data_IF_842291477770
#
_entry.id   IF_842291477770
#
_cell.length_a   1.000
_cell.length_b   1.000
_cell.length_c   1.000
_cell.angle_alpha   90.00
_cell.angle_beta   90.00
_cell.angle_gamma   90.00
#
_symmetry.space_group_name_H-M   'P 1'
#
loop_
_entity.id
_entity.type
_entity.pdbx_description
1 polymer ?
#
# COMPACT_ATOMS: atom_id res chain seq x y z
N UNK A 1 -16.79 17.70 -11.33
CA UNK A 1 -16.66 17.00 -10.68
C UNK A 1 -16.55 17.29 -9.02
N UNK A 2 -16.18 16.64 -8.13
CA UNK A 2 -15.73 17.23 -7.06
C UNK A 2 -14.42 16.40 -6.39
N UNK A 3 -13.21 17.04 -6.25
CA UNK A 3 -12.48 16.68 -5.93
C UNK A 3 -11.86 16.75 -4.03
N UNK A 4 -11.60 15.72 -3.63
CA UNK A 4 -11.04 15.67 -2.47
C UNK A 4 -9.94 15.11 -2.05
N UNK A 5 -9.26 16.17 -1.21
CA UNK A 5 -8.29 15.34 -0.46
C UNK A 5 -8.47 15.29 0.75
N UNK A 6 -8.24 13.67 0.73
CA UNK A 6 -8.48 12.94 1.95
C UNK A 6 -7.36 12.18 2.61
N UNK A 7 -7.02 13.12 4.34
CA UNK A 7 -6.01 12.40 5.03
C UNK A 7 -6.21 11.68 6.45
N UNK A 8 -6.36 10.07 6.59
CA UNK A 8 -7.27 9.43 7.41
C UNK A 8 -6.24 9.77 8.44
N UNK A 9 -7.11 9.83 9.92
CA UNK A 9 -6.50 10.02 11.23
C UNK A 9 -6.38 8.66 11.85
N UNK A 10 -7.81 7.50 11.49
CA UNK A 10 -7.76 6.26 11.95
C UNK A 10 -8.06 5.53 11.02
N UNK A 11 -7.37 4.18 11.44
CA UNK A 11 -7.20 2.85 10.83
C UNK A 11 -7.35 1.77 10.93
N UNK A 12 -7.85 0.76 9.98
CA UNK A 12 -8.15 -0.34 10.55
C UNK A 12 -7.75 -1.66 9.92
N UNK A 13 -6.85 -2.82 10.86
CA UNK A 13 -6.71 -3.89 10.18
C UNK A 13 -7.84 -4.83 9.27
N UNK A 14 -8.74 -4.02 9.43
CA UNK A 14 -10.36 -5.07 9.08
C UNK A 14 -10.84 -3.77 8.02
N UNK A 15 -11.17 -4.81 6.92
CA UNK A 15 -12.93 -4.20 6.10
C UNK A 15 -13.83 -5.18 6.43
N UNK A 16 -14.66 -3.91 6.89
CA UNK A 16 -16.34 -4.17 7.51
C UNK A 16 -16.51 -3.00 8.14
N UNK A 17 -17.47 -3.07 8.80
CA UNK A 17 -18.78 -2.08 9.54
C UNK A 17 -18.27 -1.11 10.10
N UNK A 18 -17.14 -0.07 10.02
CA UNK A 18 -16.36 0.84 10.73
C UNK A 18 -17.49 2.12 10.75
N UNK A 19 -17.50 3.19 11.58
CA UNK A 19 -17.76 4.57 11.40
C UNK A 19 -16.77 5.38 10.11
N UNK A 20 -17.62 5.87 9.08
CA UNK A 20 -17.10 6.34 7.93
C UNK A 20 -16.11 7.18 8.13
N UNK A 21 -15.01 7.38 7.87
CA UNK A 21 -14.33 8.26 7.92
C UNK A 21 -14.51 9.32 7.25
N UNK A 22 -14.82 9.09 5.70
CA UNK A 22 -15.38 10.36 4.37
C UNK A 22 -16.88 9.98 3.85
N UNK A 23 -17.58 10.36 3.67
CA UNK A 23 -18.59 10.68 3.07
C UNK A 23 -18.50 11.30 1.46
N UNK A 24 -19.40 10.91 0.76
CA UNK A 24 -18.77 11.38 -0.99
C UNK A 24 -20.55 11.27 -1.82
N UNK A 25 -20.17 11.66 -2.66
CA UNK A 25 -21.11 11.60 -3.69
C UNK A 25 -20.90 10.79 -5.00
N UNK A 26 -21.69 10.08 -5.82
CA UNK A 26 -21.05 9.12 -6.86
C UNK A 26 -20.43 10.31 -7.66
N UNK A 27 -19.29 9.75 -8.28
CA UNK A 27 -18.57 10.45 -9.38
C UNK A 27 -17.64 11.44 -8.22
N UNK A 28 -17.50 11.53 -7.37
CA UNK A 28 -16.75 12.44 -6.28
C UNK A 28 -15.15 12.04 -6.75
N UNK A 29 -14.36 12.53 -7.05
CA UNK A 29 -12.89 11.79 -7.17
C UNK A 29 -11.78 12.46 -5.95
N UNK A 30 -11.47 11.37 -5.08
CA UNK A 30 -10.81 11.39 -3.79
C UNK A 30 -8.90 11.16 -3.86
N UNK A 31 -8.39 11.88 -3.78
CA UNK A 31 -6.77 11.43 -3.09
C UNK A 31 -6.71 11.13 -2.00
N UNK A 32 -6.47 10.08 -1.99
CA UNK A 32 -5.90 9.82 0.08
C UNK A 32 -4.60 9.19 -0.02
N UNK A 33 -4.44 9.52 1.28
CA UNK A 33 -3.19 9.45 1.97
C UNK A 33 -3.17 8.28 2.49
N UNK A 34 -2.50 7.24 2.09
CA UNK A 34 -1.94 5.42 2.62
C UNK A 34 -0.94 5.06 3.42
N UNK A 35 -0.56 4.75 4.91
CA UNK A 35 0.31 3.96 5.40
C UNK A 35 0.70 3.29 4.46
N UNK A 36 2.06 2.87 4.64
CA UNK A 36 2.59 1.20 4.46
C UNK A 36 1.86 0.28 4.94
N UNK A 37 2.29 -0.58 4.46
CA UNK A 37 1.92 -2.29 5.01
C UNK A 37 2.37 -2.70 6.88
N UNK A 38 3.16 -2.13 7.63
CA UNK A 38 3.71 -1.68 9.01
C UNK A 38 2.89 -0.73 9.22
N UNK A 39 2.10 0.39 9.42
CA UNK A 39 1.27 1.15 9.31
C UNK A 39 2.24 2.60 9.70
N UNK A 40 3.32 2.99 9.03
CA UNK A 40 4.01 4.02 8.71
C UNK A 40 3.85 4.72 7.84
N UNK A 41 3.36 6.06 8.03
CA UNK A 41 3.25 7.83 7.32
C UNK A 41 4.30 7.79 6.60
N UNK A 42 3.54 9.46 5.25
CA UNK A 42 4.94 9.53 4.84
C UNK A 42 6.17 10.13 5.63
N UNK A 43 6.02 10.65 6.98
CA UNK A 43 6.81 11.56 7.49
C UNK A 43 7.46 10.58 8.36
N UNK A 44 7.13 8.93 8.70
CA UNK A 44 7.77 7.86 9.31
C UNK A 44 7.42 7.45 10.58
N UNK A 45 6.26 8.40 11.16
CA UNK A 45 5.13 8.40 12.20
C UNK A 45 4.48 7.06 12.10
N UNK A 46 4.40 6.14 13.36
CA UNK A 46 3.29 5.21 12.97
C UNK A 46 1.85 5.20 13.67
N UNK A 47 1.01 5.68 12.93
CA UNK A 47 -0.30 5.84 13.35
C UNK A 47 -1.13 5.20 13.15
N UNK A 48 -0.77 3.77 12.85
CA UNK A 48 -1.52 2.52 12.17
C UNK A 48 -0.75 1.52 13.18
N UNK A 49 -1.36 0.30 12.75
CA UNK A 49 -0.89 -1.54 12.96
C UNK A 49 -0.78 -1.86 11.91
N UNK A 50 -0.35 -3.20 12.09
CA UNK A 50 0.03 -4.10 11.02
C UNK A 50 -0.94 -5.19 11.63
N UNK A 51 -0.70 -6.22 10.22
CA UNK A 51 -0.23 -5.82 9.07
C UNK A 51 -1.64 -5.53 7.79
N UNK A 52 -1.35 -3.90 7.32
CA UNK A 52 -1.83 -3.43 6.35
C UNK A 52 -3.37 -2.59 6.43
N UNK A 53 -2.87 -2.04 7.32
CA UNK A 53 -4.10 -0.53 8.25
C UNK A 53 -4.89 -0.31 6.54
N UNK A 54 -6.20 -0.03 6.62
CA UNK A 54 -6.98 0.24 5.75
C UNK A 54 -7.11 2.06 5.95
N UNK A 55 -7.23 2.78 4.57
CA UNK A 55 -7.42 4.05 4.49
C UNK A 55 -8.76 4.54 4.07
N UNK A 56 -9.28 4.28 5.35
CA UNK A 56 -11.29 4.47 5.27
C UNK A 56 -12.14 4.25 6.31
N UNK A 57 -13.30 3.61 6.10
CA UNK A 57 -13.87 3.17 5.38
C UNK A 57 -14.46 4.63 4.77
N UNK A 58 -14.80 4.68 3.16
CA UNK A 58 -15.38 6.23 2.65
C UNK A 58 -16.74 5.67 2.35
N UNK A 59 -17.75 6.28 2.93
CA UNK A 59 -18.70 5.78 2.91
C UNK A 59 -19.90 6.68 1.45
N UNK A 60 -20.00 5.68 0.12
CA UNK A 60 -20.70 6.56 -1.40
C UNK A 60 -22.32 7.06 -0.91
N UNK A 61 -22.50 8.15 -0.36
CA UNK A 61 -24.05 7.86 -0.74
C UNK A 61 -25.29 7.35 -2.15
N UNK A 62 -26.15 7.20 -1.39
CA UNK A 62 -26.93 6.14 -2.22
C UNK A 62 -26.71 4.74 -2.53
N UNK A 63 -25.13 4.49 -2.43
CA UNK A 63 -24.95 2.70 -2.42
C UNK A 63 -25.58 1.53 -1.97
N UNK A 64 -26.58 1.33 -2.35
CA UNK A 64 -26.96 -0.15 -1.72
C UNK A 64 -26.67 -1.60 -2.17
N UNK A 65 -26.79 -2.20 -1.12
CA UNK A 65 -26.78 -3.74 -0.98
C UNK A 65 -27.24 -4.31 -2.57
N UNK A 66 -26.27 -4.88 -3.44
CA UNK A 66 -26.79 -5.41 -4.73
C UNK A 66 -26.25 -3.89 -5.50
N UNK A 67 -25.56 -3.26 -5.39
CA UNK A 67 -24.79 -2.16 -6.44
C UNK A 67 -23.42 -2.55 -6.53
N UNK A 68 -22.72 -1.93 -7.53
CA UNK A 68 -21.30 -1.88 -8.13
C UNK A 68 -20.50 -0.43 -7.41
N UNK A 69 -19.94 -0.89 -7.06
CA UNK A 69 -18.78 0.69 -7.10
C UNK A 69 -18.01 0.47 -8.06
N UNK A 70 -17.79 1.31 -8.86
CA UNK A 70 -17.04 1.25 -10.07
C UNK A 70 -15.79 2.74 -9.84
N UNK A 71 -14.73 2.09 -9.26
CA UNK A 71 -13.44 2.88 -9.01
C UNK A 71 -12.34 2.76 -9.66
N UNK A 72 -12.40 4.06 -10.44
CA UNK A 72 -11.33 4.52 -10.90
C UNK A 72 -10.27 4.88 -10.53
N UNK A 73 -8.94 4.14 -11.13
CA UNK A 73 -7.80 5.01 -9.59
C UNK A 73 -6.80 5.51 -10.89
N UNK A 74 -6.56 6.93 -11.11
CA UNK A 74 -6.25 7.45 -11.99
C UNK A 74 -4.58 7.77 -11.69
N UNK A 75 -3.91 7.67 -10.41
CA UNK A 75 -3.18 7.68 -10.45
C UNK A 75 -2.48 7.35 -9.07
N UNK A 76 -1.42 6.90 -8.96
CA UNK A 76 -0.64 6.19 -7.33
C UNK A 76 0.80 6.83 -7.66
N UNK A 77 1.24 7.81 -6.41
CA UNK A 77 2.16 8.10 -6.29
C UNK A 77 2.96 7.94 -5.02
N UNK A 78 3.92 7.51 -5.41
CA UNK A 78 5.03 7.26 -3.97
C UNK A 78 5.22 8.42 -3.16
N UNK A 79 5.21 8.41 -2.19
CA UNK A 79 5.11 9.91 -0.31
C UNK A 79 6.27 9.76 -0.69
N UNK A 80 7.34 9.19 -0.48
CA UNK A 80 8.79 8.32 0.48
C UNK A 80 9.46 8.30 -0.94
N UNK A 81 10.77 8.29 -0.49
CA UNK A 81 11.71 8.05 -1.17
C UNK A 81 12.67 6.66 -0.90
N UNK A 82 11.61 5.97 0.15
CA UNK A 82 11.89 4.42 0.51
C UNK A 82 10.74 3.56 0.40
N UNK A 83 11.02 2.14 0.37
CA UNK A 83 9.92 1.06 0.52
C UNK A 83 10.87 -0.29 1.23
N UNK A 84 10.19 -1.01 1.09
CA UNK A 84 10.55 -2.14 2.22
C UNK A 84 9.94 -3.68 1.43
N UNK A 85 10.45 -4.75 1.28
CA UNK A 85 10.54 -6.16 1.09
C UNK A 85 11.15 -6.74 2.14
N UNK A 86 10.67 -8.29 2.33
CA UNK A 86 11.11 -9.43 2.86
C UNK A 86 12.05 -10.15 1.59
N UNK A 87 13.44 -10.25 2.34
CA UNK A 87 14.52 -11.09 1.45
C UNK A 87 13.74 -12.86 1.15
N UNK A 88 12.59 -13.12 2.02
CA UNK A 88 12.29 -14.42 1.69
C UNK A 88 11.42 -14.92 1.04
N UNK A 89 10.81 -15.60 -0.05
CA UNK A 89 9.67 -15.80 -0.82
C UNK A 89 8.74 -16.23 0.31
N UNK A 90 7.62 -15.92 0.17
CA UNK A 90 6.18 -16.70 0.50
C UNK A 90 6.23 -18.20 0.38
N UNK A 91 6.08 -19.26 1.80
CA UNK A 91 6.01 -20.00 1.88
C UNK A 91 5.04 -20.79 1.11
N UNK A 92 3.98 -20.06 0.84
CA UNK A 92 2.43 -20.75 -0.31
C UNK A 92 3.00 -20.49 -1.90
N UNK A 93 4.46 -20.03 -2.36
CA UNK A 93 4.58 -19.95 -3.47
C UNK A 93 6.15 -20.97 -3.99
N UNK A 94 6.09 -21.83 -3.14
CA UNK A 94 7.06 -22.81 -3.20
C UNK A 94 6.78 -24.15 -3.03
N UNK A 95 7.66 -25.07 -3.40
CA UNK A 95 7.18 -26.54 -2.98
C UNK A 95 7.56 -26.44 -1.08
N UNK A 96 6.30 -27.04 0.02
CA UNK A 96 6.46 -27.04 0.80
C UNK A 96 7.92 -27.46 1.96
N UNK A 97 8.52 -28.75 1.20
CA UNK A 97 9.93 -28.94 1.22
C UNK A 97 11.00 -28.19 1.08
N UNK A 98 10.74 -26.67 0.04
CA UNK A 98 11.88 -26.21 0.56
C UNK A 98 11.54 -25.08 1.82
N UNK A 99 10.93 -24.99 2.34
CA UNK A 99 10.49 -23.79 3.39
C UNK A 99 11.14 -23.86 5.00
N UNK A 100 11.64 -25.61 5.17
CA UNK A 100 12.14 -25.66 6.23
C UNK A 100 13.92 -24.71 5.82
N UNK A 101 14.31 -25.10 4.90
CA UNK A 101 15.42 -24.21 4.25
C UNK A 101 15.67 -23.14 4.07
N UNK A 102 14.61 -22.01 4.36
CA UNK A 102 14.37 -20.64 4.39
C UNK A 102 15.48 -20.22 5.44
N UNK A 103 16.37 -18.81 4.43
CA UNK A 103 17.21 -18.24 5.28
C UNK A 103 16.08 -17.20 6.87
N UNK A 104 16.72 -17.13 7.79
CA UNK A 104 15.89 -15.67 8.49
C UNK A 104 15.07 -14.32 7.08
N UNK A 105 14.43 -14.05 7.52
CA UNK A 105 13.10 -13.73 7.16
C UNK A 105 13.60 -11.89 7.70
N UNK A 106 14.26 -11.43 7.13
CA UNK A 106 14.91 -10.02 7.34
C UNK A 106 13.96 -8.97 6.66
N UNK A 107 14.07 -7.77 6.76
CA UNK A 107 13.71 -6.37 5.90
C UNK A 107 14.53 -6.29 5.36
N UNK A 108 14.56 -5.83 3.98
CA UNK A 108 15.31 -5.27 2.86
C UNK A 108 14.71 -4.00 2.60
N UNK A 109 16.13 -2.86 2.71
CA UNK A 109 15.56 -1.49 1.84
C UNK A 109 15.62 -1.10 0.83
N UNK A 110 14.60 -0.30 -0.03
CA UNK A 110 14.52 0.37 -1.26
C UNK A 110 15.30 1.71 -1.35
N UNK A 111 15.94 2.14 -1.96
CA UNK A 111 15.63 3.74 -2.39
C UNK A 111 14.88 3.81 -3.50
N UNK A 112 13.94 4.74 -3.54
CA UNK A 112 12.74 5.04 -4.40
C UNK A 112 13.20 6.49 -5.28
N UNK A 113 13.44 6.79 -6.57
CA UNK A 113 13.88 7.78 -7.08
C UNK A 113 12.69 7.86 -7.93
N UNK A 114 11.65 8.73 -7.90
CA UNK A 114 10.44 9.13 -8.56
C UNK A 114 10.64 9.63 -9.66
N UNK A 115 12.04 10.95 -9.13
CA UNK A 115 12.11 11.83 -10.69
C UNK A 115 12.80 10.63 -12.04
N UNK A 116 13.69 9.89 -11.34
CA UNK A 116 13.87 8.45 -12.78
C UNK A 116 12.98 7.44 -12.81
N UNK A 117 11.74 7.11 -11.70
CA UNK A 117 10.79 6.03 -12.47
C UNK A 117 11.44 4.58 -11.97
N UNK A 118 12.28 4.46 -11.10
CA UNK A 118 13.39 3.59 -10.85
C UNK A 118 13.24 3.27 -9.18
N UNK A 119 13.38 2.38 -8.92
CA UNK A 119 13.96 1.68 -7.37
C UNK A 119 14.96 0.75 -7.38
N UNK A 120 16.23 0.75 -6.56
CA UNK A 120 17.01 -0.02 -6.23
C UNK A 120 17.07 -0.43 -4.55
N UNK A 121 17.60 -1.40 -4.33
CA UNK A 121 18.15 -1.66 -3.16
C UNK A 121 19.13 -0.31 -2.13
N UNK A 122 18.76 -0.48 -1.20
CA UNK A 122 19.76 0.41 -0.60
C UNK A 122 20.92 0.15 -0.68
N UNK A 123 21.51 -1.13 -0.19
CA UNK A 123 22.29 -2.01 0.51
C UNK A 123 22.33 -2.88 -0.66
N UNK A 124 22.78 -3.09 -2.18
CA UNK A 124 22.72 -4.08 -2.77
C UNK A 124 23.99 -4.97 -2.58
N UNK A 125 24.04 -6.27 -2.57
CA UNK A 125 24.90 -7.34 -2.96
C UNK A 125 25.92 -6.82 -3.93
N UNK A 126 26.80 -7.12 -4.07
CA UNK A 126 28.21 -6.73 -5.57
C UNK A 126 27.38 -7.06 -6.47
N UNK A 127 26.61 -8.58 -6.98
CA UNK A 127 26.20 -9.01 -8.02
C UNK A 127 25.02 -7.61 -8.54
N UNK A 128 24.38 -7.23 -7.70
CA UNK A 128 23.05 -6.71 -7.91
C UNK A 128 23.63 -4.78 -7.79
N UNK A 129 24.96 -4.45 -7.60
CA UNK A 129 25.27 -3.01 -7.22
C UNK A 129 24.52 -1.88 -8.09
N UNK A 130 24.89 -2.38 -9.65
CA UNK A 130 23.85 -1.30 -10.20
C UNK A 130 22.45 -1.83 -11.22
N UNK A 131 21.53 -2.94 -10.37
CA UNK A 131 20.42 -3.26 -11.11
C UNK A 131 19.71 -2.42 -10.19
N UNK A 132 18.55 -1.92 -10.99
CA UNK A 132 17.14 -1.09 -10.74
C UNK A 132 15.99 -1.95 -11.45
N UNK A 133 15.11 -1.49 -10.62
CA UNK A 133 13.61 -2.04 -11.61
C UNK A 133 13.24 -0.97 -11.84
N UNK A 134 11.94 -0.40 -12.86
CA UNK A 134 10.62 0.59 -12.87
C UNK A 134 9.68 0.25 -11.45
N UNK A 135 9.38 1.52 -11.27
CA UNK A 135 8.49 1.92 -10.29
C UNK A 135 7.17 1.62 -11.20
N UNK A 136 6.48 0.50 -10.85
CA UNK A 136 5.00 -0.04 -11.35
C UNK A 136 3.65 0.05 -10.02
N UNK A 137 3.40 1.11 -9.56
CA UNK A 137 2.46 1.28 -8.46
C UNK A 137 1.29 0.50 -8.12
N UNK A 138 1.12 -0.44 -7.28
CA UNK A 138 -0.49 -0.87 -7.13
C UNK A 138 -0.82 -0.73 -5.88
N UNK A 139 -2.34 -1.00 -5.51
CA UNK A 139 -2.90 -1.27 -3.94
C UNK A 139 -3.07 -2.75 -4.29
N UNK A 140 -2.37 -3.12 -2.87
CA UNK A 140 -2.31 -4.28 -2.63
C UNK A 140 -3.42 -4.84 -1.50
N UNK A 141 -3.95 -3.53 -0.96
CA UNK A 141 -5.20 -3.82 -0.06
C UNK A 141 -6.55 -3.00 -0.47
N UNK A 142 -7.36 -3.76 -1.17
CA UNK A 142 -8.53 -2.99 -1.54
C UNK A 142 -9.64 -3.44 -1.42
N UNK A 143 -10.94 -3.27 -1.02
CA UNK A 143 -11.91 -3.97 -1.00
C UNK A 143 -13.53 -2.91 -0.03
N UNK A 144 -14.58 -3.47 -0.31
CA UNK A 144 -16.08 -2.96 0.07
C UNK A 144 -16.43 -3.91 1.01
#
# INVERSE_FOLDING_TARGET
MTQIRFEPVDFHNTIGSHPPALKVRDRATVSVRTLDAHGFDYLGNKPGDRPNPMSGPIFVEGAMPGDVLHVTIHAIEMTRASGWTFQTLAPNVVDPDAVPRFPPREKTQWVIDNAAGHARLAEPPASLKDWSVPIEPMIGCFGV
#
